data_IF_334375925640
#
_entry.id   IF_334375925640
#
_cell.length_a   1.000
_cell.length_b   1.000
_cell.length_c   1.000
_cell.angle_alpha   90.00
_cell.angle_beta   90.00
_cell.angle_gamma   90.00
#
_symmetry.space_group_name_H-M   'P 1'
#
loop_
_entity.id
_entity.type
_entity.pdbx_description
1 polymer ?
#
# COMPACT_ATOMS: atom_id res chain seq x y z
N UNK A 1 2.87 71.83 6.05
CA UNK A 1 2.54 70.08 6.23
C UNK A 1 2.09 69.22 5.34
N UNK A 2 3.60 68.47 5.21
CA UNK A 2 3.78 67.91 4.28
C UNK A 2 4.78 66.66 4.52
N UNK A 3 3.86 65.49 4.57
CA UNK A 3 4.55 64.04 5.17
C UNK A 3 5.46 63.32 4.01
N UNK A 4 6.66 62.92 4.01
CA UNK A 4 7.12 62.23 3.87
C UNK A 4 7.57 61.20 3.78
N UNK A 5 6.89 60.15 3.18
CA UNK A 5 6.76 58.45 3.41
C UNK A 5 7.93 58.16 2.99
N UNK A 6 8.77 57.29 4.03
CA UNK A 6 9.78 56.92 3.71
C UNK A 6 9.50 55.12 3.99
N UNK A 7 9.37 54.74 2.68
CA UNK A 7 9.39 53.18 2.14
C UNK A 7 11.13 52.77 2.50
N UNK A 8 11.15 51.64 3.18
CA UNK A 8 12.38 51.10 3.35
C UNK A 8 12.31 49.88 2.27
N UNK A 9 13.36 49.88 1.22
CA UNK A 9 13.85 49.10 0.63
C UNK A 9 14.15 47.77 1.07
N UNK A 10 13.32 46.67 1.66
CA UNK A 10 14.03 45.20 2.05
C UNK A 10 14.32 44.59 1.15
N UNK A 11 15.60 44.30 0.67
CA UNK A 11 15.83 43.35 -0.10
C UNK A 11 16.00 42.14 0.25
N UNK A 12 15.83 41.62 -0.85
CA UNK A 12 15.08 39.95 -0.56
C UNK A 12 16.13 39.13 0.68
N UNK A 13 17.56 39.70 0.83
CA UNK A 13 18.39 39.12 1.31
C UNK A 13 18.15 38.67 2.69
N UNK A 14 17.31 40.08 3.49
CA UNK A 14 17.22 39.88 5.00
C UNK A 14 16.07 39.58 5.31
N UNK A 15 15.01 38.70 4.44
CA UNK A 15 14.39 37.73 4.36
C UNK A 15 14.92 36.67 4.94
N UNK A 16 15.95 36.02 4.61
CA UNK A 16 16.55 34.55 4.54
C UNK A 16 17.21 34.55 5.79
N UNK A 17 17.46 35.44 6.28
CA UNK A 17 18.55 35.40 7.61
C UNK A 17 17.72 36.11 9.15
N UNK A 18 15.99 36.52 8.76
CA UNK A 18 15.18 36.13 10.08
C UNK A 18 14.61 34.66 10.47
N UNK A 19 14.43 33.80 8.63
CA UNK A 19 13.87 32.80 10.01
C UNK A 19 14.67 31.12 9.48
N UNK A 20 16.15 31.68 10.21
CA UNK A 20 16.45 30.94 11.28
C UNK A 20 15.89 30.41 12.49
N UNK A 21 15.13 29.43 12.31
CA UNK A 21 14.41 29.06 13.64
C UNK A 21 15.53 27.60 14.10
N UNK A 22 16.10 28.58 15.54
CA UNK A 22 16.70 27.72 15.93
C UNK A 22 16.29 26.53 16.42
N UNK A 23 17.23 25.55 15.92
CA UNK A 23 17.42 23.80 15.86
C UNK A 23 16.56 22.87 15.04
N UNK A 24 15.48 23.91 13.93
CA UNK A 24 14.98 23.56 12.65
C UNK A 24 15.97 23.28 11.36
N UNK A 25 15.49 22.28 10.80
CA UNK A 25 16.50 21.91 9.21
C UNK A 25 15.91 23.30 8.54
N UNK A 26 16.68 23.80 7.63
CA UNK A 26 16.47 24.75 6.76
C UNK A 26 15.77 24.31 5.71
N UNK A 27 15.08 25.66 4.99
CA UNK A 27 13.78 24.90 3.45
C UNK A 27 14.73 23.95 2.32
N UNK A 28 15.79 24.54 2.63
CA UNK A 28 16.49 23.95 1.12
C UNK A 28 16.78 22.47 1.63
N UNK A 29 17.18 22.59 2.82
CA UNK A 29 17.93 20.73 3.68
C UNK A 29 16.36 20.08 3.16
N UNK A 30 14.53 20.61 3.95
CA UNK A 30 13.98 19.96 3.65
C UNK A 30 13.38 19.44 2.17
N UNK A 31 13.46 20.78 1.59
CA UNK A 31 13.32 20.63 -0.34
C UNK A 31 14.37 19.19 -0.97
N UNK A 32 15.62 19.20 -0.74
CA UNK A 32 16.28 17.92 -0.57
C UNK A 32 16.06 16.53 -0.44
N UNK A 33 15.36 16.41 0.95
CA UNK A 33 14.70 15.41 1.43
C UNK A 33 13.45 15.23 1.06
N UNK A 34 12.91 15.83 0.62
CA UNK A 34 11.82 15.32 -0.47
C UNK A 34 11.94 15.24 -1.58
N UNK A 35 12.56 15.42 -2.74
CA UNK A 35 13.19 15.11 -3.44
C UNK A 35 13.61 14.15 -3.92
N UNK A 36 14.69 13.80 -2.47
CA UNK A 36 15.14 12.16 -2.72
C UNK A 36 14.21 11.18 -2.23
N UNK A 37 12.98 11.32 -1.40
CA UNK A 37 11.83 10.95 -0.98
C UNK A 37 11.03 10.31 -1.90
N UNK A 38 10.55 11.46 -3.12
CA UNK A 38 10.07 11.07 -3.79
C UNK A 38 10.11 10.41 -5.06
N UNK A 39 11.89 10.38 -5.16
CA UNK A 39 12.23 9.18 -6.22
C UNK A 39 12.26 7.88 -5.58
N UNK A 40 12.72 7.93 -3.81
CA UNK A 40 12.18 6.68 -3.23
C UNK A 40 11.03 6.19 -3.56
N UNK A 41 10.20 6.62 -3.65
CA UNK A 41 8.52 6.40 -3.71
C UNK A 41 8.11 6.45 -4.86
N UNK A 42 8.53 6.40 -5.72
CA UNK A 42 8.42 6.43 -7.05
C UNK A 42 7.05 7.28 -7.26
N UNK A 43 7.62 8.81 -6.66
CA UNK A 43 5.83 9.65 -6.74
C UNK A 43 6.34 10.58 -8.21
N UNK A 44 5.20 10.84 -8.55
CA UNK A 44 5.31 11.28 -9.64
C UNK A 44 3.98 12.77 -8.98
N UNK A 45 4.41 14.08 -9.78
CA UNK A 45 3.97 15.43 -9.08
C UNK A 45 3.15 15.56 -10.50
N UNK A 46 2.01 15.86 -10.55
CA UNK A 46 1.79 16.54 -12.13
C UNK A 46 1.63 17.78 -12.22
N UNK A 47 0.98 19.10 -11.28
CA UNK A 47 1.37 20.24 -11.32
C UNK A 47 2.31 21.25 -10.39
N UNK A 48 2.58 22.02 -10.27
CA UNK A 48 3.49 23.29 -9.48
C UNK A 48 2.54 23.39 -8.17
N UNK A 49 1.70 24.07 -8.80
CA UNK A 49 0.60 23.74 -7.33
C UNK A 49 0.29 22.48 -6.46
N UNK A 50 -0.14 21.08 -6.92
CA UNK A 50 0.01 19.98 -6.02
C UNK A 50 1.80 20.05 -5.78
N UNK A 51 2.74 20.11 -6.37
CA UNK A 51 3.68 19.80 -6.27
C UNK A 51 4.34 20.55 -4.38
N UNK A 52 3.88 22.28 -4.46
CA UNK A 52 3.84 22.83 -3.37
C UNK A 52 3.08 22.42 -2.32
N UNK A 53 1.69 22.07 -2.79
CA UNK A 53 0.69 21.43 -1.56
C UNK A 53 1.47 20.20 -0.63
N UNK A 54 2.18 19.48 -1.66
CA UNK A 54 2.22 17.68 -1.01
C UNK A 54 3.48 18.07 -0.29
N UNK A 55 4.62 19.21 -0.71
CA UNK A 55 5.68 19.96 -0.02
C UNK A 55 5.35 20.51 1.34
N UNK A 56 4.26 21.26 1.52
CA UNK A 56 4.10 21.54 3.15
C UNK A 56 3.76 20.53 3.52
N UNK A 57 2.48 19.60 2.84
CA UNK A 57 2.04 18.44 4.13
C UNK A 57 3.39 17.56 3.90
N UNK A 58 4.63 17.42 3.38
CA UNK A 58 5.69 16.63 3.57
C UNK A 58 6.45 17.61 4.77
N UNK A 59 6.77 18.47 4.79
CA UNK A 59 7.39 19.70 5.49
C UNK A 59 6.66 19.46 7.40
N UNK A 60 5.31 19.63 7.25
CA UNK A 60 4.77 19.30 8.55
C UNK A 60 4.74 17.74 9.19
N UNK A 61 5.02 16.65 8.24
CA UNK A 61 5.41 15.41 8.82
C UNK A 61 5.86 14.87 8.92
N UNK A 62 7.52 15.29 8.61
CA UNK A 62 8.77 15.91 9.05
C UNK A 62 9.14 16.10 10.22
N UNK A 63 8.34 17.52 10.58
CA UNK A 63 8.49 18.22 11.73
C UNK A 63 7.79 17.20 13.12
N UNK A 64 6.93 16.93 12.42
CA UNK A 64 6.17 15.47 13.85
C UNK A 64 7.12 14.36 13.42
N UNK A 65 7.45 13.98 12.61
CA UNK A 65 8.75 12.79 13.00
C UNK A 65 9.54 12.93 13.67
N UNK A 66 10.44 14.63 13.46
CA UNK A 66 11.66 15.01 14.14
C UNK A 66 11.28 14.98 15.46
N UNK A 67 9.90 15.90 16.43
CA UNK A 67 9.69 15.67 17.22
C UNK A 67 9.15 14.78 18.02
N UNK A 68 8.49 13.72 17.43
CA UNK A 68 8.53 12.38 18.06
C UNK A 68 10.16 11.65 18.14
N UNK A 69 10.86 11.39 16.97
CA UNK A 69 11.90 11.14 17.53
C UNK A 69 12.96 11.32 18.34
N UNK A 70 13.37 12.89 18.67
CA UNK A 70 13.64 13.68 19.51
C UNK A 70 13.89 13.57 21.30
N UNK A 71 12.12 12.27 21.48
CA UNK A 71 11.44 11.81 22.61
C UNK A 71 12.67 10.52 22.51
N UNK A 72 12.68 9.87 23.66
CA UNK A 72 13.20 8.26 23.59
C UNK A 72 12.23 7.27 23.68
N UNK A 73 11.15 7.24 23.07
CA UNK A 73 10.52 6.58 22.69
C UNK A 73 10.73 4.87 22.46
N UNK A 74 9.68 4.22 22.51
CA UNK A 74 10.03 2.47 22.28
C UNK A 74 9.68 2.50 20.52
N UNK A 75 9.57 3.26 19.76
CA UNK A 75 9.03 3.49 18.63
C UNK A 75 9.86 4.62 17.80
N UNK A 76 9.56 4.29 16.41
CA UNK A 76 10.40 6.05 15.70
C UNK A 76 9.36 5.83 14.48
N UNK A 77 9.41 7.05 14.09
CA UNK A 77 8.44 7.33 13.23
C UNK A 77 9.38 7.70 11.76
N UNK A 78 9.26 8.11 10.78
CA UNK A 78 9.88 7.58 9.44
C UNK A 78 8.87 8.33 7.79
N UNK A 79 10.05 8.71 7.28
CA UNK A 79 9.16 9.02 6.03
C UNK A 79 8.73 8.10 5.22
N UNK A 80 7.70 7.66 5.46
CA UNK A 80 6.89 6.52 4.89
C UNK A 80 6.22 7.12 3.70
N UNK A 81 5.78 6.05 2.65
CA UNK A 81 5.48 6.48 1.43
C UNK A 81 3.81 7.22 1.45
N UNK A 82 3.50 7.64 3.09
CA UNK A 82 2.52 8.53 3.26
C UNK A 82 3.23 9.63 3.61
N UNK A 83 3.99 10.12 3.53
CA UNK A 83 4.79 11.40 4.20
C UNK A 83 4.09 12.50 3.53
N UNK A 84 3.92 12.59 2.53
CA UNK A 84 3.01 13.31 1.44
C UNK A 84 1.58 13.94 1.93
N UNK A 85 0.65 13.01 2.38
CA UNK A 85 -0.86 13.01 2.83
C UNK A 85 -0.49 13.92 4.25
N UNK A 86 -2.04 14.16 4.05
CA UNK A 86 -2.76 14.81 5.68
C UNK A 86 -3.17 13.08 6.00
N UNK A 87 -3.21 13.66 7.65
CA UNK A 87 -4.01 12.38 7.92
C UNK A 87 -5.46 12.31 7.62
N UNK A 88 -6.25 13.15 7.22
CA UNK A 88 -7.60 13.39 6.77
C UNK A 88 -7.38 12.39 5.45
N UNK A 89 -6.64 12.87 4.35
CA UNK A 89 -6.47 12.19 3.02
C UNK A 89 -5.70 10.61 3.51
N UNK A 90 -4.83 10.52 3.79
CA UNK A 90 -4.64 8.74 4.37
C UNK A 90 -5.72 7.55 4.96
N UNK A 91 -6.47 8.79 5.86
CA UNK A 91 -7.77 7.51 6.44
C UNK A 91 -8.38 7.42 5.73
N UNK A 92 -9.01 8.67 4.56
CA UNK A 92 -10.09 8.69 3.58
C UNK A 92 -9.27 7.20 2.34
N UNK A 93 -8.40 7.44 1.91
CA UNK A 93 -7.63 6.39 1.27
C UNK A 93 -7.36 5.01 1.24
N UNK A 94 -6.85 4.70 2.49
CA UNK A 94 -5.55 3.62 2.86
C UNK A 94 -6.89 3.26 4.33
N UNK A 95 -7.99 3.67 4.33
CA UNK A 95 -8.97 3.03 5.79
C UNK A 95 -10.47 3.07 5.66
N UNK A 96 -11.18 2.63 5.97
CA UNK A 96 -12.67 2.56 6.16
C UNK A 96 -13.12 0.80 5.69
N UNK A 97 -12.40 0.14 6.57
CA UNK A 97 -13.49 -1.23 6.86
C UNK A 97 -14.31 -0.84 7.53
N UNK A 98 -15.95 -1.12 6.97
CA UNK A 98 -17.13 -1.03 7.79
C UNK A 98 -17.16 -2.33 8.59
N UNK A 99 -17.09 -2.71 9.96
CA UNK A 99 -17.58 -4.06 10.47
C UNK A 99 -19.05 -3.69 10.39
N UNK A 100 -19.52 -4.92 9.63
CA UNK A 100 -20.57 -4.96 9.15
C UNK A 100 -21.44 -4.99 11.50
N UNK A 101 -22.68 -5.20 11.33
CA UNK A 101 -23.65 -5.27 11.95
C UNK A 101 -23.98 -6.68 12.20
N UNK A 102 -23.45 -7.58 13.06
CA UNK A 102 -23.53 -8.80 13.24
C UNK A 102 -24.74 -9.25 13.62
N UNK A 103 -25.33 -10.94 12.73
CA UNK A 103 -26.33 -11.55 13.46
C UNK A 103 -25.04 -12.14 14.06
N UNK A 104 -25.57 -13.33 14.60
CA UNK A 104 -25.11 -14.52 15.95
C UNK A 104 -23.96 -15.37 14.91
N UNK A 105 -22.33 -15.04 15.34
CA UNK A 105 -21.44 -15.68 14.58
C UNK A 105 -20.95 -16.61 16.13
N UNK A 106 -20.09 -17.28 15.44
CA UNK A 106 -20.18 -18.54 16.21
C UNK A 106 -18.76 -18.66 17.32
N UNK A 107 -18.41 -17.85 18.25
CA UNK A 107 -17.23 -18.14 19.15
C UNK A 107 -16.67 -19.42 19.37
N UNK A 108 -15.49 -19.75 18.99
CA UNK A 108 -14.76 -20.34 19.32
C UNK A 108 -14.19 -21.00 20.49
N UNK A 109 -15.01 -22.08 21.43
CA UNK A 109 -14.59 -22.44 23.23
C UNK A 109 -13.27 -22.54 23.31
N UNK A 110 -12.65 -23.25 21.69
CA UNK A 110 -11.23 -23.82 21.74
C UNK A 110 -10.12 -23.34 22.16
N UNK A 111 -10.48 -21.73 21.87
CA UNK A 111 -9.04 -20.54 21.85
C UNK A 111 -9.37 -20.06 23.26
N UNK A 112 -10.61 -20.41 24.30
CA UNK A 112 -10.86 -19.77 25.35
C UNK A 112 -9.32 -19.98 26.19
N UNK A 113 -8.82 -18.81 27.09
CA UNK A 113 -8.09 -18.90 27.86
C UNK A 113 -8.18 -19.83 29.11
N UNK A 114 -7.56 -20.33 30.02
CA UNK A 114 -7.58 -21.15 30.87
C UNK A 114 -6.30 -20.95 31.77
N UNK A 115 -6.48 -20.72 33.42
CA UNK A 115 -5.37 -20.83 33.95
C UNK A 115 -4.62 -22.16 33.66
N UNK A 116 -3.17 -21.97 34.06
CA UNK A 116 -2.57 -23.44 33.20
C UNK A 116 -1.93 -23.49 32.04
N UNK A 117 -3.06 -22.87 31.26
CA UNK A 117 -2.60 -23.33 29.68
C UNK A 117 -0.89 -22.92 29.32
N UNK A 118 -0.15 -23.74 28.87
CA UNK A 118 1.14 -23.63 28.39
C UNK A 118 1.16 -23.43 26.78
N UNK A 119 1.26 -21.83 26.21
CA UNK A 119 1.67 -21.41 25.43
C UNK A 119 3.21 -20.96 25.22
N UNK A 120 3.76 -21.13 23.91
CA UNK A 120 4.86 -20.93 23.72
C UNK A 120 5.47 -19.24 23.93
N UNK A 121 6.65 -18.69 24.34
CA UNK A 121 6.95 -17.22 24.77
C UNK A 121 6.89 -16.11 23.66
N UNK A 122 7.43 -16.83 22.67
CA UNK A 122 7.50 -16.07 21.56
C UNK A 122 6.90 -17.19 19.99
N UNK A 123 6.32 -16.30 18.66
CA UNK A 123 6.06 -17.03 17.79
C UNK A 123 6.19 -16.16 16.83
N UNK A 124 6.44 -16.83 15.70
CA UNK A 124 6.58 -16.03 14.35
C UNK A 124 6.51 -16.86 13.27
N UNK A 125 5.24 -17.20 12.51
CA UNK A 125 4.67 -17.85 11.73
C UNK A 125 5.40 -17.56 10.10
N UNK A 126 6.33 -16.22 9.70
CA UNK A 126 7.50 -16.27 8.81
C UNK A 126 8.40 -17.34 8.81
N UNK A 127 8.85 -17.54 10.24
CA UNK A 127 10.06 -18.17 9.76
C UNK A 127 9.67 -20.12 9.85
N UNK A 128 8.21 -19.97 10.11
CA UNK A 128 7.62 -21.56 9.68
C UNK A 128 6.93 -21.78 8.24
N UNK A 129 7.31 -19.98 7.61
CA UNK A 129 7.10 -20.09 6.14
C UNK A 129 5.73 -20.07 5.64
N UNK A 130 4.59 -20.11 6.96
CA UNK A 130 3.72 -20.29 6.77
C UNK A 130 2.93 -18.57 6.09
N UNK A 131 3.61 -17.39 5.91
CA UNK A 131 3.06 -16.25 5.81
C UNK A 131 3.70 -16.10 4.42
N UNK A 132 2.62 -16.09 3.48
CA UNK A 132 3.40 -15.28 1.94
C UNK A 132 3.54 -13.90 1.93
N UNK A 133 4.57 -13.75 1.23
CA UNK A 133 4.95 -12.39 0.37
C UNK A 133 3.57 -11.81 -0.20
N UNK A 134 3.04 -12.18 -1.54
CA UNK A 134 2.30 -11.90 -1.89
C UNK A 134 0.39 -12.96 -1.82
N UNK A 135 -0.79 -12.58 -2.17
CA UNK A 135 -1.92 -13.17 -2.42
C UNK A 135 -2.10 -13.86 -3.49
N UNK A 136 -1.79 -15.04 -3.12
CA UNK A 136 -2.44 -16.31 -4.22
C UNK A 136 -3.54 -17.06 -4.20
N UNK A 137 -4.40 -17.23 -4.98
CA UNK A 137 -5.81 -18.21 -4.27
C UNK A 137 -5.88 -19.91 -4.83
N UNK A 138 -5.41 -20.17 -4.34
CA UNK A 138 -5.02 -21.83 -4.52
C UNK A 138 -5.85 -22.63 -3.51
N UNK A 139 -6.21 -22.43 -2.31
CA UNK A 139 -7.03 -23.69 -1.35
C UNK A 139 -8.48 -23.46 -1.26
N UNK A 140 -9.04 -23.99 -0.65
CA UNK A 140 -10.14 -23.97 -0.05
C UNK A 140 -10.41 -24.32 1.67
N UNK A 141 -10.57 -23.19 2.25
CA UNK A 141 -11.43 -23.29 3.70
C UNK A 141 -12.53 -24.19 3.87
N UNK A 142 -12.92 -24.99 5.07
CA UNK A 142 -13.92 -25.62 5.70
C UNK A 142 -14.63 -24.89 6.33
N UNK A 143 -14.24 -24.34 7.29
CA UNK A 143 -14.98 -22.84 7.89
C UNK A 143 -14.26 -21.94 8.48
N UNK A 144 -15.20 -21.05 9.48
CA UNK A 144 -13.97 -20.43 10.31
C UNK A 144 -14.79 -20.10 11.50
N UNK A 145 -14.30 -19.68 12.87
CA UNK A 145 -14.49 -19.12 13.97
C UNK A 145 -13.75 -17.59 14.47
N UNK A 146 -14.95 -17.19 15.28
CA UNK A 146 -14.11 -16.19 16.01
C UNK A 146 -13.46 -16.54 17.27
N UNK A 147 -12.49 -15.68 17.68
CA UNK A 147 -11.67 -16.21 18.92
C UNK A 147 -12.50 -15.16 19.94
N UNK A 148 -11.90 -15.43 21.56
CA UNK A 148 -13.02 -15.14 22.40
C UNK A 148 -12.60 -13.37 22.12
N UNK A 149 -13.29 -12.34 22.35
CA UNK A 149 -13.40 -11.23 22.12
C UNK A 149 -12.94 -10.16 23.25
N UNK A 150 -12.11 -9.43 23.21
CA UNK A 150 -11.68 -8.39 24.44
C UNK A 150 -10.17 -9.41 25.30
N UNK A 151 -10.18 -10.45 24.84
CA UNK A 151 -8.83 -11.18 25.91
C UNK A 151 -7.54 -11.30 24.57
N UNK A 152 -7.08 -11.02 25.28
CA UNK A 152 -5.16 -10.93 24.46
C UNK A 152 -4.81 -12.45 24.59
N UNK A 153 -5.30 -13.16 25.65
CA UNK A 153 -4.86 -14.09 26.01
C UNK A 153 -5.46 -15.17 25.42
N UNK A 154 -6.61 -14.95 24.89
CA UNK A 154 -7.08 -16.17 23.81
C UNK A 154 -6.60 -15.87 22.63
N UNK A 155 -6.59 -14.47 22.01
CA UNK A 155 -5.68 -13.76 21.00
C UNK A 155 -4.81 -14.94 20.91
N UNK A 156 -3.39 -14.87 21.90
CA UNK A 156 -2.31 -14.73 22.08
C UNK A 156 -2.57 -16.64 21.91
N UNK A 157 -3.13 -17.24 22.43
CA UNK A 157 -3.70 -19.00 22.61
C UNK A 157 -4.11 -19.00 21.20
N UNK A 158 -5.03 -18.78 20.31
CA UNK A 158 -5.05 -18.97 19.42
C UNK A 158 -3.94 -18.81 17.74
N UNK A 159 -3.62 -17.44 17.85
CA UNK A 159 -1.79 -17.00 17.38
C UNK A 159 -0.93 -18.39 17.46
N UNK A 160 -0.59 -18.76 18.93
CA UNK A 160 0.27 -19.65 19.07
C UNK A 160 -0.10 -21.18 18.12
N UNK A 161 -1.25 -21.11 17.18
CA UNK A 161 -1.69 -22.24 16.60
C UNK A 161 -1.64 -22.17 15.20
N UNK A 162 -2.23 -20.70 14.88
CA UNK A 162 -2.28 -20.17 13.15
C UNK A 162 -1.84 -18.72 13.10
N UNK A 163 -2.21 -18.29 12.27
CA UNK A 163 -1.84 -16.59 11.79
C UNK A 163 -3.57 -16.40 12.07
N UNK A 164 -3.98 -14.59 12.64
CA UNK A 164 -5.26 -14.50 13.31
C UNK A 164 -5.73 -13.34 12.49
N UNK A 165 -6.70 -13.29 11.56
CA UNK A 165 -7.34 -12.19 11.29
C UNK A 165 -7.88 -11.47 12.32
N UNK A 166 -7.38 -10.03 12.07
CA UNK A 166 -7.77 -9.29 13.69
C UNK A 166 -8.22 -7.70 13.00
N UNK A 167 -8.74 -6.99 13.15
CA UNK A 167 -9.44 -5.58 13.12
C UNK A 167 -8.84 -4.91 14.44
N UNK A 168 -8.29 -3.59 13.73
CA UNK A 168 -8.00 -2.43 14.31
C UNK A 168 -8.36 -1.46 14.06
N UNK A 169 -7.81 0.18 14.83
CA UNK A 169 -7.91 1.62 14.40
C UNK A 169 -6.79 1.82 13.99
N UNK A 170 -6.17 1.56 13.02
CA UNK A 170 -5.24 2.28 12.26
C UNK A 170 -5.01 3.76 11.54
N UNK A 171 -6.23 4.41 11.92
CA UNK A 171 -6.46 6.08 11.81
C UNK A 171 -5.53 7.03 12.05
N UNK A 172 -4.68 6.64 13.38
CA UNK A 172 -3.55 8.11 13.77
C UNK A 172 -2.49 8.14 12.86
N UNK A 173 -2.45 9.38 13.11
CA UNK A 173 -0.68 10.07 12.58
C UNK A 173 0.19 9.27 12.66
N UNK A 174 0.24 8.61 13.94
CA UNK A 174 1.63 7.83 14.18
C UNK A 174 1.34 6.53 13.89
N UNK A 175 0.51 5.89 13.39
CA UNK A 175 0.49 5.02 12.77
C UNK A 175 0.30 4.88 11.04
N UNK A 176 0.05 6.13 10.80
CA UNK A 176 0.39 6.46 9.59
C UNK A 176 1.89 6.80 9.34
N UNK A 177 2.71 7.49 9.82
CA UNK A 177 3.84 7.66 9.72
C UNK A 177 5.09 6.35 10.67
N UNK A 178 4.83 5.34 10.94
CA UNK A 178 4.79 3.84 11.50
C UNK A 178 6.56 3.97 10.84
N UNK A 179 7.45 3.52 11.40
CA UNK A 179 8.94 2.81 10.84
C UNK A 179 9.41 2.08 11.51
N UNK A 180 9.89 1.74 13.08
CA UNK A 180 9.97 0.99 13.31
C UNK A 180 9.68 0.99 15.09
N UNK A 181 10.23 -0.08 15.80
CA UNK A 181 9.60 -0.69 16.95
C UNK A 181 8.53 -1.21 17.30
N UNK A 182 8.41 -0.58 18.62
CA UNK A 182 6.67 -1.21 19.57
C UNK A 182 6.07 -0.51 19.62
N UNK A 183 5.10 -0.29 18.58
CA UNK A 183 3.98 0.88 18.95
C UNK A 183 3.27 0.57 19.94
N UNK A 184 3.86 1.49 21.24
CA UNK A 184 2.88 2.38 22.38
C UNK A 184 1.96 3.61 21.61
N UNK A 185 1.68 3.92 20.78
CA UNK A 185 1.06 5.21 20.42
C UNK A 185 -0.54 5.34 20.20
N UNK A 186 -0.56 6.26 20.29
CA UNK A 186 -2.36 6.72 21.16
C UNK A 186 -2.86 5.99 19.89
N UNK A 187 -4.28 5.14 20.03
CA UNK A 187 -5.16 4.87 19.22
C UNK A 187 -6.66 4.63 19.96
N UNK A 188 -7.47 4.80 19.41
CA UNK A 188 -8.50 4.19 20.41
C UNK A 188 -9.22 2.61 19.92
N UNK A 189 -10.36 2.33 19.81
CA UNK A 189 -11.30 1.31 19.21
C UNK A 189 -12.20 1.34 18.18
N UNK A 190 -12.17 2.44 17.39
CA UNK A 190 -13.25 2.75 15.95
C UNK A 190 -12.39 1.42 15.05
N UNK A 191 -12.54 0.42 15.38
CA UNK A 191 -11.79 0.05 14.08
C UNK A 191 -12.22 0.24 12.63
N UNK A 192 -11.29 0.11 12.03
CA UNK A 192 -11.16 1.05 10.80
C UNK A 192 -10.35 0.20 9.64
N UNK A 193 -9.75 -0.63 10.13
CA UNK A 193 -8.48 -1.60 9.29
C UNK A 193 -8.96 -2.93 9.72
N UNK A 194 -8.46 -3.94 8.57
CA UNK A 194 -8.28 -5.36 8.77
C UNK A 194 -6.69 -5.68 8.91
N UNK A 195 -6.21 -6.51 9.57
CA UNK A 195 -4.55 -6.76 8.88
C UNK A 195 -4.51 -8.55 10.13
N UNK A 196 -3.45 -8.43 9.50
CA UNK A 196 -3.19 -10.37 10.01
C UNK A 196 -2.21 -10.41 11.48
N UNK A 197 -2.28 -11.02 12.15
CA UNK A 197 -1.52 -10.87 13.49
C UNK A 197 -1.16 -12.36 13.22
N UNK A 198 0.83 -12.61 12.79
CA UNK A 198 1.37 -13.41 12.61
C UNK A 198 2.59 -13.84 13.98
N UNK A 199 2.45 -13.66 14.73
CA UNK A 199 3.13 -13.62 15.85
C UNK A 199 2.89 -13.09 16.95
N UNK A 200 3.90 -12.84 17.85
CA UNK A 200 4.40 -11.90 19.61
C UNK A 200 5.79 -12.56 19.60
N UNK A 201 5.75 -11.64 20.93
CA UNK A 201 7.79 -12.09 21.20
C UNK A 201 7.15 -11.15 22.46
N UNK A 202 8.68 -10.63 22.80
CA UNK A 202 9.28 -9.87 24.04
C UNK A 202 10.66 -9.18 23.86
N UNK A 203 10.62 -7.69 24.05
CA UNK A 203 11.88 -7.24 23.76
C UNK A 203 12.52 -5.74 24.50
N UNK A 204 13.03 -6.47 25.41
CA UNK A 204 13.89 -4.87 26.24
C UNK A 204 12.46 -4.59 27.41
N UNK A 205 11.83 -6.00 27.97
CA UNK A 205 10.91 -6.04 29.11
C UNK A 205 9.37 -5.45 28.41
N UNK A 206 9.17 -5.21 26.99
CA UNK A 206 8.20 -4.89 26.34
C UNK A 206 7.42 -6.03 25.57
N UNK A 207 6.34 -6.21 25.68
CA UNK A 207 5.58 -7.52 25.00
C UNK A 207 4.98 -7.01 23.52
N UNK A 208 5.06 -7.45 22.66
CA UNK A 208 4.02 -7.44 21.49
C UNK A 208 4.17 -8.03 20.42
N UNK A 209 2.60 -7.97 19.68
CA UNK A 209 1.92 -8.61 18.36
C UNK A 209 2.90 -8.21 16.90
N UNK A 210 3.36 -9.33 16.93
CA UNK A 210 3.82 -8.96 15.14
C UNK A 210 2.63 -9.09 14.15
N UNK A 211 2.17 -7.76 13.67
CA UNK A 211 1.29 -7.77 12.52
C UNK A 211 1.53 -6.94 11.60
N UNK A 212 1.27 -8.13 10.68
CA UNK A 212 1.48 -8.05 9.03
C UNK A 212 -0.02 -7.11 8.48
N UNK A 213 0.47 -6.06 8.09
CA UNK A 213 -0.03 -4.71 6.83
C UNK A 213 -0.46 -5.46 5.54
N UNK A 214 -0.99 -4.76 4.70
CA UNK A 214 -1.55 -4.66 3.14
C UNK A 214 -1.20 -3.72 2.37
N UNK A 215 0.01 -2.69 3.00
CA UNK A 215 0.36 -1.56 2.39
C UNK A 215 1.48 -1.85 1.87
N UNK A 216 2.35 -3.04 1.44
CA UNK A 216 3.43 -3.17 1.00
C UNK A 216 4.36 -2.74 1.97
N UNK A 217 5.96 -3.57 1.63
CA UNK A 217 6.82 -3.53 1.90
C UNK A 217 8.01 -2.34 2.63
N UNK A 218 7.20 -1.41 1.82
CA UNK A 218 7.81 0.23 2.71
C UNK A 218 7.40 0.97 3.15
N UNK A 219 6.68 0.15 4.10
CA UNK A 219 5.81 0.44 5.33
C UNK A 219 6.18 0.12 6.36
N UNK A 220 6.45 0.77 7.95
CA UNK A 220 6.79 0.03 8.72
C UNK A 220 7.88 -1.23 8.62
N UNK A 221 8.13 -1.55 9.71
CA UNK A 221 9.53 -3.05 9.43
C UNK A 221 9.03 -3.90 8.35
N UNK A 222 9.45 -3.65 6.97
CA UNK A 222 8.97 -4.04 5.98
C UNK A 222 7.59 -4.75 5.37
N UNK A 223 7.12 -3.65 6.07
CA UNK A 223 5.24 -3.83 5.68
C UNK A 223 4.57 -4.65 7.14
N UNK A 224 5.15 -4.46 7.93
CA UNK A 224 4.97 -5.18 9.56
C UNK A 224 4.62 -4.17 10.14
N UNK A 225 4.43 -4.30 11.53
CA UNK A 225 4.27 -3.47 12.53
C UNK A 225 4.30 -4.34 14.07
N UNK A 226 4.88 -3.92 14.88
CA UNK A 226 5.17 -4.63 16.66
C UNK A 226 4.29 -3.37 17.38
N UNK A 227 3.08 -4.39 17.32
CA UNK A 227 2.39 -3.70 18.52
C UNK A 227 2.29 -3.99 19.82
N UNK A 228 2.17 -2.65 21.00
CA UNK A 228 2.64 -3.07 21.98
C UNK A 228 1.47 -4.34 22.40
N UNK A 229 1.84 -5.37 23.66
CA UNK A 229 1.10 -6.25 24.13
C UNK A 229 0.91 -6.47 25.17
N UNK A 230 -0.17 -6.89 26.26
CA UNK A 230 -0.66 -6.74 27.70
C UNK A 230 -0.50 -5.66 28.40
N UNK A 231 -1.89 -4.71 28.07
CA UNK A 231 -1.90 -3.75 28.37
C UNK A 231 -3.22 -3.34 29.05
N UNK A 232 -3.69 -2.55 30.09
CA UNK A 232 -4.49 -2.68 31.27
C UNK A 232 -6.14 -2.76 30.36
N UNK A 233 -6.11 -2.65 28.49
CA UNK A 233 -7.27 -2.65 28.25
C UNK A 233 -7.63 -3.55 27.42
N UNK A 234 -8.60 -4.84 28.04
CA UNK A 234 -8.89 -5.86 27.58
C UNK A 234 -9.16 -5.90 26.17
N UNK A 235 -9.61 -5.08 25.31
CA UNK A 235 -9.67 -4.71 23.51
C UNK A 235 -8.20 -4.39 22.96
N UNK A 236 -7.20 -4.52 23.76
CA UNK A 236 -5.66 -4.89 23.02
C UNK A 236 -5.25 -3.39 22.68
N UNK A 237 -4.27 -3.18 22.70
CA UNK A 237 -3.85 -1.92 21.66
C UNK A 237 -4.77 -1.57 20.41
N UNK A 238 -5.04 -0.52 20.26
CA UNK A 238 -5.73 -0.01 19.15
C UNK A 238 -7.39 -1.41 18.62
N UNK A 239 -7.70 -1.71 19.96
CA UNK A 239 -8.80 -2.64 19.54
C UNK A 239 -8.52 -4.24 19.03
N UNK A 240 -7.37 -4.70 18.96
CA UNK A 240 -6.53 -5.85 18.34
C UNK A 240 -7.26 -6.87 18.65
N UNK A 241 -7.71 -7.10 20.13
CA UNK A 241 -8.64 -8.46 20.53
C UNK A 241 -9.85 -8.33 20.27
N UNK A 242 -10.61 -7.15 19.84
CA UNK A 242 -11.84 -6.86 19.72
C UNK A 242 -12.64 -7.60 18.80
N UNK A 243 -12.21 -8.12 17.57
CA UNK A 243 -12.57 -8.74 16.37
C UNK A 243 -11.44 -9.77 16.06
N UNK A 244 -10.94 -10.70 16.25
CA UNK A 244 -10.42 -11.55 16.33
C UNK A 244 -11.00 -12.67 15.70
N UNK A 245 -10.06 -13.62 14.56
CA UNK A 245 -10.88 -14.68 13.56
C UNK A 245 -9.79 -15.76 12.77
N UNK A 246 -10.01 -17.02 12.37
CA UNK A 246 -8.93 -17.30 12.00
C UNK A 246 -9.76 -18.71 11.25
N UNK A 247 -9.41 -19.14 9.62
CA UNK A 247 -10.24 -19.97 9.33
C UNK A 247 -9.73 -21.81 9.60
N UNK A 248 -10.62 -22.34 9.42
CA UNK A 248 -10.55 -23.89 10.03
C UNK A 248 -10.73 -24.41 8.98
N UNK A 249 -9.06 -25.41 9.16
CA UNK A 249 -9.36 -26.70 7.63
C UNK A 249 -8.64 -27.77 8.50
N UNK A 250 -9.72 -28.55 8.29
CA UNK A 250 -10.07 -30.30 8.82
C UNK A 250 -8.82 -31.12 7.80
N UNK A 251 -9.51 -30.81 6.58
CA UNK A 251 -8.91 -32.00 5.73
C UNK A 251 -7.27 -31.40 4.75
N UNK A 252 -6.49 -32.63 4.66
CA UNK A 252 -5.08 -32.31 3.95
C UNK A 252 -5.32 -31.79 2.87
N UNK A 253 -4.58 -29.96 2.83
CA UNK A 253 -4.15 -29.32 1.38
C UNK A 253 -4.28 -30.84 0.41
N UNK A 254 -5.33 -30.41 -0.71
CA UNK A 254 -4.93 -31.04 -2.21
C UNK A 254 -3.19 -31.25 -2.31
N UNK A 255 -2.28 -32.58 -2.56
CA UNK A 255 -0.94 -32.18 -2.57
C UNK A 255 -0.86 -30.71 -3.27
N UNK A 256 0.20 -30.25 -2.71
CA UNK A 256 0.36 -29.07 -3.57
C UNK A 256 0.08 -28.97 -5.21
N UNK A 257 -0.31 -28.87 -5.67
CA UNK A 257 -0.21 -29.22 -7.99
C UNK A 257 0.84 -28.82 -7.92
N UNK A 258 2.28 -29.69 -8.21
CA UNK A 258 3.33 -29.24 -8.47
C UNK A 258 3.07 -28.19 -9.38
N UNK A 259 4.42 -27.43 -9.95
CA UNK A 259 4.30 -25.85 -10.39
C UNK A 259 2.84 -26.35 -10.80
N UNK A 260 1.91 -25.48 -11.00
CA UNK A 260 0.89 -25.74 -11.95
C UNK A 260 1.43 -25.57 -13.27
N UNK A 261 1.35 -26.30 -14.42
CA UNK A 261 2.30 -26.20 -15.71
C UNK A 261 1.72 -25.06 -16.32
N UNK A 262 2.99 -24.40 -16.50
CA UNK A 262 2.96 -22.79 -16.81
C UNK A 262 2.09 -22.85 -17.73
N UNK A 263 0.74 -21.82 -17.24
CA UNK A 263 -0.25 -21.32 -17.50
C UNK A 263 -0.61 -21.69 -19.11
N UNK A 264 -1.41 -22.64 -19.91
CA UNK A 264 -1.06 -22.91 -21.08
C UNK A 264 -0.71 -21.64 -21.92
N UNK A 265 0.78 -21.21 -22.54
CA UNK A 265 0.88 -20.10 -22.91
C UNK A 265 -0.25 -19.20 -23.63
N UNK A 266 -0.82 -18.40 -23.15
CA UNK A 266 -1.92 -18.03 -23.64
C UNK A 266 -1.63 -17.28 -24.88
N UNK A 267 -2.06 -17.79 -26.02
CA UNK A 267 -1.68 -17.49 -27.53
C UNK A 267 -2.00 -16.28 -27.49
N UNK A 268 -0.71 -15.82 -28.21
CA UNK A 268 -0.52 -14.55 -29.25
C UNK A 268 -1.92 -13.65 -29.39
N UNK A 269 -2.29 -12.90 -28.51
CA UNK A 269 -3.04 -12.11 -29.53
C UNK A 269 -3.13 -11.88 -30.64
N UNK A 270 -3.97 -12.41 -31.79
CA UNK A 270 -4.21 -12.08 -32.92
C UNK A 270 -4.75 -10.79 -33.53
N UNK A 271 -4.24 -9.74 -34.01
CA UNK A 271 -4.42 -8.71 -34.31
C UNK A 271 -5.36 -9.13 -35.75
N UNK A 272 -4.89 -9.62 -36.30
CA UNK A 272 -5.28 -10.20 -38.23
C UNK A 272 -4.57 -10.94 -38.85
N UNK A 273 -4.83 -11.52 -39.69
CA UNK A 273 -4.06 -12.84 -40.48
C UNK A 273 -2.58 -12.66 -40.72
N UNK A 274 -1.53 -11.24 -40.22
CA UNK A 274 -0.84 -11.42 -40.26
C UNK A 274 0.12 -10.56 -39.48
N UNK A 275 -0.34 -10.13 -38.70
CA UNK A 275 0.27 -9.96 -37.19
C UNK A 275 -0.04 -10.43 -35.58
N UNK A 276 0.68 -10.24 -34.87
CA UNK A 276 0.02 -10.65 -33.36
C UNK A 276 0.63 -9.50 -32.62
N UNK A 277 0.33 -9.89 -30.82
CA UNK A 277 1.13 -9.47 -30.00
C UNK A 277 1.04 -10.14 -29.00
N UNK A 278 1.77 -9.61 -27.57
CA UNK A 278 1.63 -10.63 -26.50
C UNK A 278 0.10 -10.97 -25.75
N UNK A 279 0.38 -11.82 -25.38
CA UNK A 279 -1.29 -12.71 -24.78
C UNK A 279 -1.94 -11.40 -23.68
N UNK A 280 -1.77 -10.60 -23.41
CA UNK A 280 -1.55 -9.82 -22.55
C UNK A 280 -2.06 -8.25 -22.80
N UNK A 281 -1.53 -8.15 -24.53
CA UNK A 281 -1.38 -6.92 -25.15
C UNK A 281 -2.40 -6.53 -25.77
N UNK A 282 -2.89 -5.31 -25.98
CA UNK A 282 -4.00 -5.16 -27.05
C UNK A 282 -3.75 -4.74 -28.73
N UNK A 283 -4.06 -4.77 -29.37
CA UNK A 283 -4.37 -4.78 -30.48
C UNK A 283 -4.35 -3.38 -31.26
N UNK A 284 -3.52 -2.73 -31.25
CA UNK A 284 -4.16 -1.46 -31.63
C UNK A 284 -4.08 -0.81 -33.15
N UNK A 285 -4.67 -0.49 -34.21
CA UNK A 285 -4.07 -0.29 -35.30
C UNK A 285 -3.38 1.48 -35.32
N UNK A 286 -2.19 1.08 -36.20
CA UNK A 286 -1.47 1.78 -36.31
C UNK A 286 -1.50 2.97 -37.76
N UNK A 287 -1.88 1.62 -38.66
CA UNK A 287 -2.32 2.92 -39.98
C UNK A 287 -3.23 2.20 -40.59
N UNK A 288 -4.39 2.60 -40.62
CA UNK A 288 -5.83 2.83 -41.14
C UNK A 288 -6.40 3.62 -42.26
N UNK A 289 -6.94 2.67 -43.18
CA UNK A 289 -7.05 3.07 -44.57
C UNK A 289 -8.45 2.72 -44.83
N UNK A 290 -9.78 3.39 -44.89
CA UNK A 290 -11.00 2.40 -44.90
C UNK A 290 -11.33 1.82 -43.55
N UNK A 291 -11.68 0.73 -44.09
CA UNK A 291 -11.92 0.04 -42.67
C UNK A 291 -10.82 -1.53 -42.74
N UNK A 292 -9.90 -1.26 -43.23
CA UNK A 292 -8.67 -1.79 -43.20
C UNK A 292 -7.39 -1.53 -42.55
N UNK A 293 -6.97 -2.09 -41.43
CA UNK A 293 -5.65 -1.62 -40.74
C UNK A 293 -4.46 -2.76 -41.77
N UNK A 294 -3.73 -1.78 -42.23
CA UNK A 294 -2.18 -1.91 -42.59
C UNK A 294 -1.39 -2.41 -41.90
N UNK A 295 -0.86 -1.59 -40.61
CA UNK A 295 0.00 -2.12 -39.72
C UNK A 295 -0.51 -1.95 -38.08
N UNK A 296 -0.33 -2.94 -37.09
CA UNK A 296 -0.74 -2.79 -35.94
C UNK A 296 -0.05 -2.83 -34.93
N UNK A 297 0.29 -2.01 -33.41
CA UNK A 297 0.66 -1.81 -32.44
C UNK A 297 0.12 -2.65 -31.46
N UNK A 298 0.61 -3.35 -30.82
CA UNK A 298 0.71 -3.78 -29.10
C UNK A 298 0.55 -2.63 -27.94
N UNK A 299 -0.57 -2.37 -27.43
CA UNK A 299 -0.31 -1.35 -26.21
C UNK A 299 0.08 -2.66 -24.55
N UNK A 300 0.63 -2.46 -23.93
CA UNK A 300 1.21 -3.24 -23.23
C UNK A 300 0.18 -3.58 -21.86
N UNK A 301 -0.98 -3.51 -22.22
CA UNK A 301 -2.47 -3.95 -21.52
C UNK A 301 -3.14 -4.19 -21.80
N UNK A 302 -4.34 -5.33 -21.53
CA UNK A 302 -5.67 -6.11 -21.65
C UNK A 302 -6.50 -4.95 -21.78
N UNK A 303 -7.18 -4.89 -22.80
CA UNK A 303 -8.57 -4.43 -22.87
C UNK A 303 -8.37 -2.73 -23.30
N UNK A 304 -6.85 -2.34 -23.52
CA UNK A 304 -6.82 -1.03 -23.83
C UNK A 304 -7.55 -0.35 -24.68
N UNK A 305 -7.39 1.18 -24.78
CA UNK A 305 -8.13 2.47 -25.41
C UNK A 305 -7.03 2.49 -26.59
N UNK A 306 -7.08 2.26 -27.60
CA UNK A 306 -6.36 2.79 -28.51
C UNK A 306 -6.39 3.90 -28.93
N UNK A 307 -5.29 5.53 -28.65
CA UNK A 307 -5.67 6.32 -28.83
C UNK A 307 -5.29 7.02 -30.57
N UNK A 308 -6.02 8.05 -30.61
CA UNK A 308 -6.23 8.24 -32.07
C UNK A 308 -4.50 8.99 -33.11
N UNK A 309 -3.48 9.02 -31.65
CA UNK A 309 -2.19 9.43 -32.27
C UNK A 309 -1.39 8.20 -33.01
N UNK A 310 -1.92 7.32 -32.88
CA UNK A 310 -1.57 5.78 -33.55
C UNK A 310 -0.44 5.59 -32.86
N UNK A 311 0.37 5.77 -31.35
CA UNK A 311 1.06 5.85 -31.19
C UNK A 311 0.94 5.60 -29.47
N UNK A 312 -0.26 5.74 -28.51
CA UNK A 312 -0.54 5.89 -27.38
C UNK A 312 -1.76 5.34 -26.72
N UNK A 313 -2.04 4.22 -25.99
CA UNK A 313 -3.21 4.02 -25.24
C UNK A 313 -3.11 4.09 -24.03
N UNK A 314 -4.36 3.98 -23.48
CA UNK A 314 -5.00 4.31 -22.26
C UNK A 314 -5.29 2.65 -21.55
N UNK A 315 -5.02 2.28 -20.24
CA UNK A 315 -5.82 1.69 -19.53
C UNK A 315 -7.45 1.84 -19.85
N UNK A 316 -8.08 0.49 -19.56
CA UNK A 316 -9.52 0.86 -20.00
C UNK A 316 -10.50 1.19 -18.44
N UNK A 317 -9.68 1.53 -17.31
CA UNK A 317 -9.98 2.12 -16.50
C UNK A 317 -10.11 3.73 -16.47
N UNK A 318 -9.18 4.24 -17.43
CA UNK A 318 -9.27 5.41 -17.80
C UNK A 318 -8.88 5.65 -19.69
N UNK A 319 -9.88 5.52 -20.10
CA UNK A 319 -10.44 5.13 -21.38
C UNK A 319 -9.94 6.63 -22.80
N UNK A 320 -10.37 7.68 -21.75
CA UNK A 320 -10.52 9.01 -22.22
C UNK A 320 -8.47 9.27 -22.49
N UNK A 321 -8.54 9.35 -23.94
CA UNK A 321 -7.06 9.64 -24.18
C UNK A 321 -6.97 11.17 -24.40
N UNK A 322 -6.08 11.90 -23.56
CA UNK A 322 -5.95 13.22 -23.75
C UNK A 322 -4.83 13.12 -24.36
N UNK A 323 -4.34 13.87 -25.33
CA UNK A 323 -3.16 13.42 -26.47
C UNK A 323 -1.85 14.77 -26.50
N UNK A 324 -2.98 16.06 -25.71
CA UNK A 324 -1.82 17.06 -25.57
C UNK A 324 -1.31 17.11 -24.21
N UNK A 325 -1.57 16.07 -23.28
CA UNK A 325 -0.87 16.35 -22.01
C UNK A 325 -0.53 14.84 -22.04
N UNK A 326 -0.30 13.88 -23.02
CA UNK A 326 0.01 12.48 -23.10
C UNK A 326 -0.26 11.83 -22.02
N UNK A 327 -1.62 12.47 -21.37
CA UNK A 327 -2.31 11.30 -20.29
C UNK A 327 -3.58 10.55 -20.75
N UNK A 328 -4.72 9.72 -19.88
CA UNK A 328 -5.80 9.04 -19.68
C UNK A 328 -6.83 8.95 -18.64
N UNK A 329 -8.04 9.54 -19.03
CA UNK A 329 -8.64 10.59 -17.92
C UNK A 329 -9.74 9.68 -18.00
N UNK A 330 -9.99 8.97 -16.51
CA UNK A 330 -11.20 8.41 -16.16
C UNK A 330 -12.73 8.76 -17.26
N UNK A 331 -12.71 10.15 -17.40
CA UNK A 331 -13.85 10.92 -18.32
C UNK A 331 -13.23 11.68 -18.98
N UNK A 332 -13.88 12.77 -19.40
CA UNK A 332 -13.92 13.85 -20.10
C UNK A 332 -13.55 14.70 -18.70
N UNK A 333 -12.70 15.79 -19.10
CA UNK A 333 -12.78 16.55 -17.98
C UNK A 333 -12.30 16.07 -16.20
N UNK A 334 -12.12 14.58 -15.94
CA UNK A 334 -11.80 14.59 -15.01
C UNK A 334 -10.35 15.00 -14.46
N UNK A 335 -10.49 15.58 -12.80
CA UNK A 335 -8.55 16.03 -12.55
C UNK A 335 -7.75 14.58 -12.30
N UNK A 336 -8.68 13.20 -12.22
CA UNK A 336 -7.52 12.12 -12.56
C UNK A 336 -7.03 11.53 -13.31
N UNK A 337 -6.04 11.85 -13.72
CA UNK A 337 -5.28 11.07 -15.01
C UNK A 337 -4.06 10.34 -14.50
N UNK A 338 -3.92 9.32 -15.38
CA UNK A 338 -2.79 8.34 -15.77
C UNK A 338 -1.85 8.75 -17.35
N UNK A 339 -0.55 8.22 -17.19
CA UNK A 339 -0.15 8.54 -18.23
C UNK A 339 -0.06 7.61 -19.46
N UNK A 340 -0.13 8.20 -20.68
CA UNK A 340 -0.52 7.21 -21.67
C UNK A 340 0.50 6.21 -21.79
N UNK A 341 0.22 4.51 -22.24
CA UNK A 341 1.50 4.23 -22.52
C UNK A 341 1.85 4.05 -24.04
N UNK A 342 2.94 3.68 -24.72
CA UNK A 342 3.66 3.99 -25.84
C UNK A 342 3.33 2.50 -26.45
N UNK A 343 2.56 2.68 -27.43
CA UNK A 343 2.46 0.72 -28.36
C UNK A 343 3.69 0.86 -28.79
N UNK A 344 4.18 -0.70 -28.72
CA UNK A 344 4.87 -1.44 -29.63
C UNK A 344 4.71 -1.73 -30.92
N UNK A 345 5.30 -1.81 -31.93
CA UNK A 345 5.26 -2.60 -33.22
C UNK A 345 4.65 -3.81 -33.17
N UNK A 346 3.97 -4.75 -33.85
CA UNK A 346 3.22 -6.28 -33.57
C UNK A 346 4.07 -6.71 -34.26
N UNK A 347 3.99 -8.15 -33.87
CA UNK A 347 4.92 -8.43 -34.36
C UNK A 347 4.00 -9.73 -35.80
N UNK A 348 4.96 -9.77 -36.76
CA UNK A 348 4.29 -10.10 -38.10
C UNK A 348 4.82 -11.77 -38.00
N UNK A 349 3.69 -12.86 -38.35
CA UNK A 349 4.15 -14.18 -38.23
C UNK A 349 5.09 -14.92 -39.05
N UNK A 350 5.51 -14.40 -40.27
CA UNK A 350 6.73 -14.63 -40.97
C UNK A 350 8.01 -14.27 -40.22
N UNK A 351 8.01 -13.38 -38.96
CA UNK A 351 8.64 -13.44 -38.08
C UNK A 351 9.32 -14.51 -36.97
N UNK A 352 8.36 -15.11 -36.94
CA UNK A 352 8.14 -15.96 -35.55
C UNK A 352 8.97 -17.79 -36.22
N UNK A 353 8.88 -17.89 -37.50
CA UNK A 353 8.97 -19.45 -37.93
C UNK A 353 11.03 -19.33 -37.77
N UNK A 354 11.85 -18.10 -37.44
CA UNK A 354 13.24 -17.98 -37.63
C UNK A 354 14.25 -18.60 -36.13
N UNK A 355 13.26 -18.37 -35.64
CA UNK A 355 13.62 -18.90 -33.99
C UNK A 355 13.94 -19.98 -33.39
N UNK A 356 13.39 -21.10 -34.21
CA UNK A 356 13.20 -22.60 -34.17
C UNK A 356 14.48 -23.15 -34.74
N UNK A 357 15.19 -22.92 -35.22
CA UNK A 357 16.20 -23.30 -36.14
C UNK A 357 17.71 -22.46 -35.31
N UNK A 358 17.95 -23.45 -34.14
CA UNK A 358 19.40 -23.81 -33.81
C UNK A 358 19.70 -24.90 -32.92
#
# INVERSE_FOLDING_TARGET
MIAVSSAMDMSIISYDESHHTVGGRSDAEVMRLYETWLVKHGKVQNSLVEKDRRFEIFKDNLRFIDDHNSKNLSYRLGLTKFADLTNDEYRSMYLGAKMQKKGERKTSQLYEARVGDAVPESVDWRKEGAVAEKNAKVVTIDSYEDVPANSEESLKKALSKQPIAVAIEGGGRAFQLYDSGIFDGICGTQLDHGVLAVGYGSENGKDYWVVKNSWGSSWGESGYIRMERNIAASSGKCGIAVEPSYPIKNGQNPPNPGPSPPSPIKPPTQCDSYYTCPDTDTCCCLFEYGKYCFAWGCCPLEGATCCDDNYSCCPHEYPVCDLEQGTCLMKKNSSLSVKALKRKPATPFWSQSRKNIV
#
